data_IF_469190032562
#
_entry.id   IF_469190032562
#
_cell.length_a   1.000
_cell.length_b   1.000
_cell.length_c   1.000
_cell.angle_alpha   90.00
_cell.angle_beta   90.00
_cell.angle_gamma   90.00
#
_symmetry.space_group_name_H-M   'P 1'
#
loop_
_entity.id
_entity.type
_entity.pdbx_description
1 polymer ?
#
# COMPACT_ATOMS: atom_id res chain seq x y z
N UNK A 1 -1.15 -2.84 -1.12
CA UNK A 1 -1.06 -2.51 0.34
C UNK A 1 -2.51 -3.22 0.19
N UNK A 2 -3.21 -4.41 0.81
CA UNK A 2 -4.48 -4.50 0.77
C UNK A 2 -5.53 -3.67 2.27
N UNK A 3 -6.00 -3.04 2.25
CA UNK A 3 -7.09 -2.22 3.51
C UNK A 3 -8.43 -2.65 3.16
N UNK A 4 -8.94 -2.71 4.69
CA UNK A 4 -10.41 -2.63 5.01
C UNK A 4 -10.73 -1.65 5.66
N UNK A 5 -11.69 -0.56 4.41
CA UNK A 5 -12.08 0.38 5.18
C UNK A 5 -14.06 0.16 5.77
N UNK A 6 -14.28 0.20 6.80
CA UNK A 6 -16.01 0.33 7.33
C UNK A 6 -15.94 -1.65 6.21
N UNK A 7 -16.89 -1.84 5.92
CA UNK A 7 -17.15 -3.06 4.77
C UNK A 7 -17.17 -3.17 3.55
N UNK A 8 -16.06 -2.34 3.27
CA UNK A 8 -15.17 -2.14 1.74
C UNK A 8 -13.75 -2.45 2.25
N UNK A 9 -13.44 -2.40 0.81
CA UNK A 9 -11.82 -3.31 0.67
C UNK A 9 -11.12 -2.34 -0.46
N UNK A 10 -10.19 -1.49 -0.40
CA UNK A 10 -8.93 -0.98 -1.09
C UNK A 10 -7.58 -1.76 -1.55
N UNK A 11 -7.04 -1.75 -2.50
CA UNK A 11 -6.15 -1.67 -2.90
C UNK A 11 -5.30 -0.66 -2.59
N UNK A 12 -4.00 -0.10 -1.71
CA UNK A 12 -2.98 1.06 -1.45
C UNK A 12 -1.36 0.93 -2.72
N UNK A 13 -1.59 1.20 -3.47
CA UNK A 13 -0.04 1.74 -4.05
C UNK A 13 0.99 2.84 -3.31
N UNK A 14 2.19 2.25 -2.75
CA UNK A 14 2.82 3.42 -2.12
C UNK A 14 4.24 3.11 -3.30
N UNK A 15 4.55 4.46 -3.48
CA UNK A 15 5.78 4.77 -4.15
C UNK A 15 6.46 5.89 -4.22
N UNK A 16 7.41 6.02 -3.59
CA UNK A 16 8.35 7.39 -3.57
C UNK A 16 7.85 8.49 -2.46
N UNK A 17 6.79 7.64 -1.22
CA UNK A 17 6.34 9.12 -0.69
C UNK A 17 4.90 8.94 -1.12
N UNK A 18 4.55 8.90 -2.42
CA UNK A 18 2.91 8.60 -2.71
C UNK A 18 2.49 7.65 -2.77
N UNK A 19 1.28 8.08 -2.13
CA UNK A 19 -0.03 7.15 -1.56
C UNK A 19 -0.98 7.19 -3.24
N UNK A 20 -1.75 6.03 -3.37
CA UNK A 20 -2.72 5.89 -4.42
C UNK A 20 -3.86 4.83 -4.70
N UNK A 21 -5.12 5.01 -4.52
CA UNK A 21 -5.87 3.96 -4.89
C UNK A 21 -5.89 3.26 -5.80
N UNK A 22 -6.17 2.00 -6.09
CA UNK A 22 -6.12 0.96 -7.13
C UNK A 22 -7.59 0.43 -7.86
N UNK A 23 -8.82 0.65 -6.88
CA UNK A 23 -10.36 0.51 -6.92
C UNK A 23 -10.70 1.81 -7.15
N UNK A 24 -10.31 3.47 -6.75
CA UNK A 24 -11.05 4.72 -6.75
C UNK A 24 -10.26 5.84 -7.14
N UNK A 25 -10.85 6.44 -7.35
CA UNK A 25 -10.31 8.30 -7.91
C UNK A 25 -9.20 8.47 -6.32
N UNK A 26 -7.88 8.72 -6.99
CA UNK A 26 -7.50 8.91 -5.76
C UNK A 26 -7.35 10.85 -6.44
N UNK A 27 -7.57 11.33 -4.50
CA UNK A 27 -7.80 13.02 -4.76
C UNK A 27 -6.12 13.75 -5.69
N UNK A 28 -6.30 14.72 -5.88
CA UNK A 28 -5.09 15.30 -7.18
C UNK A 28 -4.51 16.24 -5.81
N UNK A 29 -5.28 16.64 -4.92
CA UNK A 29 -4.43 17.13 -3.67
C UNK A 29 -3.79 16.67 -2.92
N UNK A 30 -2.41 16.90 -2.64
CA UNK A 30 -1.57 15.71 -1.79
C UNK A 30 -1.84 15.96 -0.42
N UNK A 31 -2.89 17.28 0.32
CA UNK A 31 -2.78 17.04 1.19
C UNK A 31 -4.18 16.39 1.98
N UNK A 32 -4.72 16.01 1.24
CA UNK A 32 -5.99 15.23 1.26
C UNK A 32 -5.47 13.41 1.33
N UNK A 33 -5.47 12.80 2.59
CA UNK A 33 -4.87 11.71 2.89
C UNK A 33 -5.45 10.35 1.89
N UNK A 34 -5.01 9.66 1.59
CA UNK A 34 -5.89 8.96 0.20
C UNK A 34 -6.19 7.23 1.72
N UNK A 35 -5.81 7.26 2.99
CA UNK A 35 -6.09 6.35 3.77
C UNK A 35 -6.86 6.92 4.75
N UNK A 36 -8.01 6.92 4.74
CA UNK A 36 -9.29 7.28 6.08
C UNK A 36 -8.65 6.82 7.44
N UNK A 37 -9.24 7.10 8.56
CA UNK A 37 -8.62 7.05 9.55
C UNK A 37 -8.98 5.73 10.07
N UNK A 38 -10.17 5.26 9.81
CA UNK A 38 -10.51 3.79 9.98
C UNK A 38 -10.17 2.88 9.55
N UNK A 39 -9.04 3.08 8.10
CA UNK A 39 -8.50 1.99 7.32
C UNK A 39 -7.49 0.83 8.37
N UNK A 40 -7.85 -0.03 8.02
CA UNK A 40 -6.60 -1.13 8.58
C UNK A 40 -6.16 -2.28 7.71
N UNK A 41 -5.00 -2.16 7.88
CA UNK A 41 -4.24 -2.84 7.06
C UNK A 41 -4.19 -4.52 6.87
N UNK A 42 -4.76 -4.65 5.81
CA UNK A 42 -4.72 -6.61 5.82
C UNK A 42 -3.82 -7.17 5.72
N UNK A 43 -3.24 -7.02 4.31
CA UNK A 43 -1.79 -7.27 4.21
C UNK A 43 -1.35 -6.42 2.92
N UNK A 44 0.42 -6.54 3.54
CA UNK A 44 1.05 -5.95 2.22
C UNK A 44 1.97 -6.55 1.10
N UNK A 45 2.10 -6.61 -0.16
CA UNK A 45 2.92 -6.95 -1.12
C UNK A 45 3.76 -5.71 -1.10
N UNK A 46 4.82 -6.65 -1.67
CA UNK A 46 6.60 -5.90 -1.76
C UNK A 46 6.40 -5.85 -3.56
N UNK A 47 6.44 -5.42 -4.12
CA UNK A 47 6.45 -5.39 -5.63
C UNK A 47 8.52 -4.75 -6.19
N UNK A 48 8.91 -5.10 -6.85
CA UNK A 48 9.91 -4.56 -7.46
C UNK A 48 9.74 -4.25 -9.17
N UNK A 49 10.54 -2.74 -8.90
CA UNK A 49 10.58 -1.59 -9.57
C UNK A 49 10.94 -2.14 -10.89
N UNK A 50 11.43 -2.18 -12.15
CA UNK A 50 9.76 -1.51 -12.56
C UNK A 50 8.63 -2.38 -12.63
N UNK A 51 6.94 -1.12 -12.21
CA UNK A 51 6.33 -2.11 -11.94
C UNK A 51 5.48 -2.12 -13.20
N UNK A 52 5.06 -3.47 -13.41
CA UNK A 52 4.04 -4.14 -15.07
C UNK A 52 3.12 -4.28 -14.19
N UNK A 53 1.90 -4.02 -14.38
CA UNK A 53 0.15 -4.35 -13.91
C UNK A 53 0.24 -5.73 -14.48
N UNK A 54 0.40 -6.28 -15.71
CA UNK A 54 -0.01 -7.70 -16.11
C UNK A 54 1.00 -8.63 -16.02
N UNK A 55 2.51 -7.97 -15.09
CA UNK A 55 2.73 -8.78 -14.58
C UNK A 55 3.78 -8.68 -13.37
N UNK A 56 2.99 -8.27 -12.46
CA UNK A 56 3.65 -7.59 -10.99
C UNK A 56 4.86 -8.80 -10.54
N UNK A 57 5.93 -8.04 -10.32
CA UNK A 57 6.97 -8.88 -9.76
C UNK A 57 7.32 -9.17 -8.30
N UNK A 58 6.68 -9.37 -7.59
CA UNK A 58 6.61 -9.89 -6.50
C UNK A 58 7.98 -10.43 -5.80
N UNK A 59 8.35 -9.23 -4.84
CA UNK A 59 9.27 -9.97 -3.66
C UNK A 59 8.81 -10.39 -2.66
N UNK A 60 8.03 -10.25 -1.83
CA UNK A 60 7.20 -10.32 -1.07
C UNK A 60 5.55 -9.80 -0.91
N UNK A 61 4.40 -11.09 -0.51
CA UNK A 61 3.26 -11.17 -0.21
C UNK A 61 2.50 -11.52 0.74
N UNK A 62 1.65 -10.74 1.15
CA UNK A 62 0.53 -11.25 2.17
C UNK A 62 1.34 -10.69 3.53
N UNK A 63 2.34 -9.96 3.77
CA UNK A 63 3.08 -9.62 5.13
C UNK A 63 2.04 -9.30 5.74
N UNK A 64 1.92 -9.04 7.20
CA UNK A 64 1.13 -8.25 8.10
C UNK A 64 2.06 -7.02 8.09
N UNK A 65 1.99 -6.20 8.54
CA UNK A 65 2.03 -4.91 9.34
C UNK A 65 3.30 -4.50 10.13
N UNK A 66 3.29 -5.70 10.92
CA UNK A 66 4.56 -5.56 11.73
C UNK A 66 5.56 -6.08 11.04
N UNK A 67 5.60 -6.98 10.40
CA UNK A 67 6.56 -7.80 9.62
C UNK A 67 7.11 -6.37 8.35
N UNK A 68 6.13 -5.87 7.73
CA UNK A 68 6.95 -4.43 7.28
C UNK A 68 7.65 -3.59 8.05
N UNK A 69 7.18 -3.32 8.99
CA UNK A 69 7.90 -2.53 9.89
C UNK A 69 9.24 -2.53 10.21
N UNK A 70 9.02 -3.87 10.75
CA UNK A 70 10.79 -4.16 11.06
C UNK A 70 11.46 -4.15 9.80
N UNK A 71 11.13 -4.09 8.18
CA UNK A 71 11.87 -4.08 6.72
C UNK A 71 12.30 -2.94 6.65
N UNK A 72 11.19 -1.91 7.56
CA UNK A 72 11.16 -0.27 7.11
C UNK A 72 12.24 0.09 8.17
N UNK A 73 12.54 -0.48 9.20
CA UNK A 73 13.61 0.04 9.82
C UNK A 73 14.84 -0.45 9.87
N UNK A 74 15.09 -1.86 9.69
CA UNK A 74 16.32 -2.52 8.92
C UNK A 74 16.68 -1.61 7.69
N UNK A 75 16.00 -0.69 7.09
CA UNK A 75 16.37 0.69 5.91
C UNK A 75 16.69 1.98 6.22
N UNK A 76 16.07 1.97 7.80
CA UNK A 76 16.14 3.43 8.32
C UNK A 76 15.52 4.47 7.92
N UNK A 77 13.89 3.57 7.31
CA UNK A 77 13.27 4.72 7.42
C UNK A 77 11.75 4.11 8.64
#
# INVERSE_FOLDING_TARGET
MSISIADDQDKIAVFKGFSSSLMQSTAFDPDVPVLPDEATTISIDRIGSPYNPESPRYIQQGISWEAMEALLLEVGI
#
